data_IF_113084757906
#
_entry.id   IF_113084757906
#
_cell.length_a   1.000
_cell.length_b   1.000
_cell.length_c   1.000
_cell.angle_alpha   90.00
_cell.angle_beta   90.00
_cell.angle_gamma   90.00
#
_symmetry.space_group_name_H-M   'P 1'
#
loop_
_entity.id
_entity.type
_entity.pdbx_description
1 polymer ?
#
# COMPACT_ATOMS: atom_id res chain seq x y z
N UNK A 1 4.33 11.11 10.66
CA UNK A 1 4.31 9.63 8.93
C UNK A 1 4.70 10.86 8.16
N UNK A 2 5.92 10.43 7.63
CA UNK A 2 6.63 11.36 6.72
C UNK A 2 5.80 11.79 5.38
N UNK A 3 5.66 12.76 4.23
CA UNK A 3 5.23 13.19 3.39
C UNK A 3 5.38 12.23 2.51
N UNK A 4 6.41 11.22 2.22
CA UNK A 4 6.46 10.48 0.97
C UNK A 4 5.44 9.34 1.35
N UNK A 5 5.74 9.10 2.41
CA UNK A 5 4.74 7.75 2.91
C UNK A 5 3.42 7.56 2.96
N UNK A 6 2.66 9.31 3.43
CA UNK A 6 1.62 9.50 2.80
C UNK A 6 0.85 9.79 1.07
N UNK A 7 1.71 9.92 0.45
CA UNK A 7 1.94 10.11 -0.84
C UNK A 7 1.98 8.76 -1.31
N UNK A 8 2.75 8.21 -1.09
CA UNK A 8 2.35 6.33 -1.66
C UNK A 8 1.23 5.34 -0.75
N UNK A 9 0.68 6.06 0.13
CA UNK A 9 -0.16 5.68 0.47
C UNK A 9 -1.37 6.06 -0.55
N UNK A 10 -1.94 7.31 -0.92
CA UNK A 10 -2.76 8.23 -1.63
C UNK A 10 -2.90 7.34 -2.93
N UNK A 11 -1.50 6.84 -3.58
CA UNK A 11 -1.20 6.44 -4.79
C UNK A 11 -1.71 5.06 -4.56
N UNK A 12 -1.06 3.97 -3.83
CA UNK A 12 -1.73 2.82 -3.55
C UNK A 12 -3.18 2.89 -3.06
N UNK A 13 -3.86 3.53 -2.46
CA UNK A 13 -5.42 3.47 -2.54
C UNK A 13 -6.43 3.62 -3.52
N UNK A 14 -5.56 4.56 -4.37
CA UNK A 14 -6.25 5.01 -5.79
C UNK A 14 -5.23 3.60 -6.96
N UNK A 15 -4.87 2.99 -6.76
CA UNK A 15 -4.37 1.78 -7.43
C UNK A 15 -5.08 0.58 -7.45
N UNK A 16 -5.41 0.23 -5.86
CA UNK A 16 -5.93 -0.75 -5.40
C UNK A 16 -7.52 -0.05 -6.03
N UNK A 17 -8.09 0.65 -5.99
CA UNK A 17 -9.61 1.20 -6.16
C UNK A 17 -9.84 0.93 -7.65
N UNK A 18 -8.68 0.27 -8.80
CA UNK A 18 -8.69 -0.32 -10.17
C UNK A 18 -9.82 -1.17 -10.08
N UNK A 19 -11.11 -1.51 -11.06
CA UNK A 19 -11.52 -3.14 -10.70
C UNK A 19 -10.84 -4.32 -11.41
N UNK A 20 -9.38 -4.05 -11.79
CA UNK A 20 -8.61 -4.75 -12.38
C UNK A 20 -7.75 -5.26 -10.74
N UNK A 21 -7.92 -4.52 -9.53
CA UNK A 21 -6.96 -4.79 -8.63
C UNK A 21 -7.72 -5.09 -7.56
N UNK A 22 -7.90 -4.10 -6.58
CA UNK A 22 -8.84 -4.82 -5.72
C UNK A 22 -10.44 -4.01 -6.01
N UNK A 23 -10.67 -3.20 -6.53
CA UNK A 23 -11.71 -2.40 -7.32
C UNK A 23 -12.35 -1.61 -6.58
N UNK A 24 -12.28 -1.48 -5.62
CA UNK A 24 -12.19 -0.44 -4.54
C UNK A 24 -11.28 0.08 -3.41
N UNK A 25 -11.76 1.38 -2.42
CA UNK A 25 -10.44 1.23 -1.65
C UNK A 25 -11.03 0.25 -0.60
N UNK A 26 -9.27 0.60 -0.31
CA UNK A 26 -8.84 -0.81 1.20
C UNK A 26 -9.67 -0.30 2.18
N UNK A 27 -10.25 -0.89 3.17
CA UNK A 27 -10.38 -0.26 4.30
C UNK A 27 -9.20 0.24 5.76
N UNK A 28 -8.14 -0.37 5.24
CA UNK A 28 -6.94 0.34 6.08
C UNK A 28 -5.41 -0.08 5.10
N UNK A 29 -4.34 0.92 5.54
CA UNK A 29 -3.22 1.01 4.75
C UNK A 29 -2.27 0.83 6.02
N UNK A 30 -0.99 0.18 6.18
CA UNK A 30 -0.34 0.51 7.34
C UNK A 30 1.22 0.22 6.21
N UNK A 31 1.79 1.28 6.60
CA UNK A 31 3.34 1.07 6.27
C UNK A 31 3.74 0.13 7.55
N UNK A 32 4.88 -0.75 6.78
CA UNK A 32 5.34 -1.72 7.60
C UNK A 32 7.25 -1.14 7.74
N UNK A 33 7.37 -0.97 6.32
CA UNK A 33 9.37 -1.07 6.15
C UNK A 33 9.23 -0.53 5.05
N UNK A 34 10.56 -0.49 4.65
CA UNK A 34 11.20 0.20 3.30
C UNK A 34 12.86 -0.01 2.99
N UNK A 35 12.70 -0.90 1.98
CA UNK A 35 14.05 -1.11 1.35
C UNK A 35 14.74 -0.71 0.67
N UNK A 36 16.14 -0.61 0.43
CA UNK A 36 16.77 -0.46 -1.19
C UNK A 36 17.12 -1.48 -2.14
N UNK A 37 16.70 -1.60 -2.83
CA UNK A 37 17.34 -2.89 -3.99
C UNK A 37 18.61 -2.81 -4.58
N UNK A 38 19.51 -3.75 -5.44
CA UNK A 38 20.78 -3.29 -5.30
C UNK A 38 21.01 -2.19 -6.80
N UNK A 39 20.39 -1.85 -7.32
CA UNK A 39 19.95 -0.53 -7.95
C UNK A 39 19.65 0.78 -7.61
N UNK A 40 19.22 1.03 -6.19
CA UNK A 40 19.62 1.94 -5.32
C UNK A 40 18.19 2.26 -5.50
N UNK A 41 16.83 1.70 -5.90
CA UNK A 41 15.69 2.41 -6.10
C UNK A 41 15.00 1.66 -4.77
N UNK A 42 14.29 2.25 -4.09
CA UNK A 42 13.40 2.64 -2.61
C UNK A 42 12.52 2.04 -2.70
N UNK A 43 12.39 0.89 -1.96
CA UNK A 43 10.61 -0.04 -1.94
C UNK A 43 10.28 0.27 -0.80
N UNK A 44 8.79 0.79 -0.77
CA UNK A 44 7.84 0.83 0.53
C UNK A 44 6.99 -0.58 1.01
N UNK A 45 6.84 -1.13 1.64
CA UNK A 45 6.10 -2.61 2.20
C UNK A 45 5.09 -1.82 2.45
N UNK A 46 3.67 -1.93 2.69
CA UNK A 46 2.89 -1.81 3.19
C UNK A 46 2.09 -3.20 3.54
N UNK A 47 0.83 -3.26 4.52
CA UNK A 47 -0.14 -3.35 4.64
C UNK A 47 -1.35 -3.46 4.31
N UNK A 48 -2.17 -3.97 3.80
CA UNK A 48 -3.77 -3.10 3.64
C UNK A 48 -4.75 -4.17 4.32
N UNK A 49 -6.08 -3.74 4.47
CA UNK A 49 -7.39 -4.84 4.44
C UNK A 49 -8.18 -4.59 3.40
N UNK A 50 -8.67 -5.44 2.98
CA UNK A 50 -10.00 -5.50 1.60
C UNK A 50 -11.15 -4.60 2.46
N UNK A 51 -11.39 -5.26 3.44
CA UNK A 51 -12.67 -5.14 4.40
C UNK A 51 -12.30 -4.90 5.79
N UNK A 52 -12.74 -4.30 6.91
CA UNK A 52 -12.71 -4.33 8.56
C UNK A 52 -12.63 -5.75 8.88
N UNK A 53 -13.36 -6.84 8.19
CA UNK A 53 -13.33 -8.00 8.70
C UNK A 53 -12.72 -8.92 8.15
N UNK A 54 -11.89 -8.45 7.18
CA UNK A 54 -11.42 -9.61 6.28
C UNK A 54 -9.68 -9.50 6.59
N UNK A 55 -9.07 -10.63 6.40
CA UNK A 55 -7.50 -11.19 6.34
C UNK A 55 -6.66 -9.76 5.72
N UNK A 56 -5.48 -9.81 6.53
CA UNK A 56 -5.16 -8.93 5.78
C UNK A 56 -4.14 -8.78 4.53
N UNK A 57 -3.43 -8.48 3.47
CA UNK A 57 -2.67 -8.52 2.35
C UNK A 57 -1.52 -7.76 2.57
N UNK A 58 -0.87 -8.57 1.95
CA UNK A 58 1.05 -7.51 1.67
C UNK A 58 0.16 -6.41 0.24
N UNK A 59 1.19 -5.38 0.10
CA UNK A 59 0.89 -4.51 -0.94
C UNK A 59 2.43 -3.99 -0.95
N UNK A 60 3.23 -3.85 -1.96
CA UNK A 60 4.60 -3.63 -2.39
C UNK A 60 4.37 -2.23 -3.46
#
# INVERSE_FOLDING_TARGET
MNEEIKNAIAELEDWLSDPSELGKKPAKIEYTNSFEDEDGIKCLIFKYKKSVLGKGMLGL
#
